data_IF_152845792968
#
_entry.id   IF_152845792968
#
_cell.length_a   1.000
_cell.length_b   1.000
_cell.length_c   1.000
_cell.angle_alpha   90.00
_cell.angle_beta   90.00
_cell.angle_gamma   90.00
#
_symmetry.space_group_name_H-M   'P 1'
#
loop_
_entity.id
_entity.type
_entity.pdbx_description
1 polymer ?
#
# COMPACT_ATOMS: atom_id res chain seq x y z
N UNK A 1 10.27 -1.23 23.10
CA UNK A 1 9.41 -0.18 22.00
C UNK A 1 8.58 -0.64 21.35
N UNK A 2 8.58 -1.57 20.24
CA UNK A 2 7.36 -1.88 19.22
C UNK A 2 6.46 -2.06 19.95
N UNK A 3 6.26 -3.23 20.45
CA UNK A 3 4.86 -3.37 21.75
C UNK A 3 4.71 -2.69 22.01
N UNK A 4 4.88 -1.31 22.85
CA UNK A 4 4.72 0.04 24.11
C UNK A 4 3.77 1.13 22.98
N UNK A 5 4.55 0.81 21.54
CA UNK A 5 3.83 1.54 20.25
C UNK A 5 2.66 1.24 19.98
N UNK A 6 2.73 0.27 19.33
CA UNK A 6 1.27 -0.88 19.24
C UNK A 6 0.11 -0.71 20.33
N UNK A 7 0.82 -1.14 21.15
CA UNK A 7 -0.64 -0.66 22.24
C UNK A 7 -0.67 0.56 22.79
N UNK A 8 -0.34 1.52 22.45
CA UNK A 8 -0.31 3.02 22.58
C UNK A 8 -1.52 3.56 21.30
N UNK A 9 -1.23 2.75 20.32
CA UNK A 9 -1.83 3.30 18.86
C UNK A 9 -3.21 2.31 19.24
N UNK A 10 -3.33 1.15 19.53
CA UNK A 10 -4.63 0.20 19.99
C UNK A 10 -5.42 0.86 21.11
N UNK A 11 -5.01 1.62 21.88
CA UNK A 11 -5.70 2.17 23.26
C UNK A 11 -5.85 3.16 22.47
N UNK A 12 -5.46 4.42 21.89
CA UNK A 12 -6.02 5.51 21.61
C UNK A 12 -7.05 5.16 20.42
N UNK A 13 -6.98 4.50 19.53
CA UNK A 13 -7.73 4.27 18.45
C UNK A 13 -9.08 3.54 18.93
N UNK A 14 -9.16 2.62 20.39
CA UNK A 14 -10.16 2.48 21.26
C UNK A 14 -11.19 3.65 21.31
N UNK A 15 -10.51 4.32 22.22
CA UNK A 15 -10.57 5.63 22.93
C UNK A 15 -11.64 6.41 21.52
N UNK A 16 -10.90 7.03 20.52
CA UNK A 16 -11.50 7.61 19.79
C UNK A 16 -12.77 7.10 18.60
N UNK A 17 -12.67 5.42 19.01
CA UNK A 17 -14.11 4.89 18.66
C UNK A 17 -15.24 4.93 19.45
N UNK A 18 -14.97 5.06 20.64
CA UNK A 18 -15.60 5.23 21.56
C UNK A 18 -16.70 6.63 21.41
N UNK A 19 -15.57 7.62 21.86
CA UNK A 19 -15.55 9.15 21.43
C UNK A 19 -16.86 9.38 19.96
N UNK A 20 -16.82 8.34 18.73
CA UNK A 20 -17.32 8.70 17.75
C UNK A 20 -18.73 7.99 17.74
N UNK A 21 -18.75 7.05 18.84
CA UNK A 21 -20.14 6.03 19.10
C UNK A 21 -21.10 7.01 19.90
N UNK A 22 -20.28 7.37 20.77
CA UNK A 22 -21.04 8.73 21.60
C UNK A 22 -21.88 10.09 21.12
N UNK A 23 -21.06 10.64 19.61
CA UNK A 23 -21.37 11.61 19.00
C UNK A 23 -22.70 11.14 18.30
N UNK A 24 -22.75 9.85 17.45
CA UNK A 24 -23.30 9.86 16.73
C UNK A 24 -25.03 9.04 17.37
N UNK A 25 -24.72 8.49 18.83
CA UNK A 25 -25.74 8.39 19.86
C UNK A 25 -26.26 9.78 20.12
N UNK A 26 -25.98 11.01 20.20
CA UNK A 26 -26.75 12.03 20.64
C UNK A 26 -27.04 12.15 22.48
N UNK A 27 -26.10 11.78 22.69
CA UNK A 27 -25.95 11.70 24.47
C UNK A 27 -25.18 12.23 25.01
N UNK A 28 -25.59 13.58 24.75
CA UNK A 28 -24.78 15.06 25.38
C UNK A 28 -25.06 15.34 26.52
N UNK A 29 -25.64 15.13 27.29
CA UNK A 29 -26.77 15.71 29.18
C UNK A 29 -25.89 15.05 29.99
N UNK A 30 -24.62 13.84 29.62
CA UNK A 30 -23.96 13.75 30.95
C UNK A 30 -22.91 13.14 30.78
N UNK A 31 -22.41 14.23 30.20
CA UNK A 31 -20.60 13.93 29.34
C UNK A 31 -19.95 12.92 29.63
N UNK A 32 -20.06 11.40 29.30
CA UNK A 32 -19.08 10.69 29.68
C UNK A 32 -17.40 11.16 28.76
N UNK A 33 -17.88 12.09 27.78
CA UNK A 33 -16.68 12.45 26.84
C UNK A 33 -15.58 13.12 27.87
N UNK A 34 -15.81 14.28 28.76
CA UNK A 34 -14.38 15.14 29.43
C UNK A 34 -13.52 13.68 29.82
N UNK A 35 -13.87 12.54 30.49
CA UNK A 35 -13.00 11.85 30.72
C UNK A 35 -12.24 11.06 29.53
N UNK A 36 -12.94 10.59 28.30
CA UNK A 36 -12.57 9.84 26.89
C UNK A 36 -11.32 11.05 26.92
N UNK A 37 -11.79 12.10 26.35
CA UNK A 37 -11.32 13.09 26.04
C UNK A 37 -9.87 13.55 26.72
N UNK A 38 -10.13 13.41 28.10
CA UNK A 38 -8.65 13.66 28.78
C UNK A 38 -7.62 12.20 28.74
N UNK A 39 -8.48 10.71 28.71
CA UNK A 39 -7.74 9.64 28.32
C UNK A 39 -7.23 9.35 27.23
N UNK A 40 -7.85 9.78 26.12
CA UNK A 40 -7.11 10.82 24.72
C UNK A 40 -5.87 11.33 24.55
N UNK A 41 -6.01 12.65 25.37
CA UNK A 41 -4.93 13.15 25.64
C UNK A 41 -3.66 12.76 25.92
N UNK A 42 -3.99 11.94 27.19
CA UNK A 42 -2.96 11.62 27.66
C UNK A 42 -1.92 10.10 26.81
N UNK A 43 -2.74 9.28 26.31
CA UNK A 43 -2.42 8.80 25.65
C UNK A 43 -1.71 9.11 23.87
N UNK A 44 -2.47 10.34 23.45
CA UNK A 44 -1.82 10.92 22.32
C UNK A 44 -0.36 11.60 23.07
N UNK A 45 -0.32 11.95 24.36
CA UNK A 45 1.23 12.43 24.43
C UNK A 45 2.17 11.47 25.36
N UNK A 46 1.48 10.49 25.10
CA UNK A 46 2.62 9.38 25.30
C UNK A 46 2.91 8.63 23.73
N UNK A 47 2.03 8.36 22.82
CA UNK A 47 2.04 8.29 21.64
C UNK A 47 2.98 8.95 20.85
N UNK A 48 2.90 10.44 20.80
CA UNK A 48 3.85 11.09 20.18
C UNK A 48 4.75 11.24 20.83
N UNK A 49 5.77 11.43 22.09
CA UNK A 49 6.82 11.11 22.81
C UNK A 49 7.38 9.61 22.49
N UNK A 50 6.84 8.60 21.95
CA UNK A 50 7.43 7.55 21.79
C UNK A 50 7.41 6.81 19.93
N UNK A 51 6.81 7.74 19.39
CA UNK A 51 7.59 7.71 17.61
C UNK A 51 7.83 8.96 17.30
N UNK A 52 8.53 9.52 17.99
CA UNK A 52 8.81 11.12 17.55
C UNK A 52 10.27 10.61 16.98
N UNK A 53 10.83 9.21 16.92
CA UNK A 53 11.89 9.23 16.38
C UNK A 53 11.64 8.58 15.22
N UNK A 54 10.74 7.24 14.87
CA UNK A 54 10.14 6.28 13.95
C UNK A 54 9.17 7.94 12.91
N UNK A 55 8.29 8.14 13.67
CA UNK A 55 7.25 8.48 12.41
C UNK A 55 7.35 10.14 12.73
N UNK A 56 8.46 11.07 12.94
CA UNK A 56 8.56 12.64 12.95
C UNK A 56 7.31 13.10 12.51
N UNK A 57 7.30 12.88 11.27
CA UNK A 57 5.94 14.17 10.87
C UNK A 57 4.72 13.68 10.68
N UNK A 58 4.55 12.20 11.58
CA UNK A 58 2.87 11.92 12.19
C UNK A 58 3.12 12.41 13.65
N UNK A 59 4.08 12.55 14.16
CA UNK A 59 4.15 13.08 15.78
C UNK A 59 4.17 14.45 15.80
N UNK A 60 4.97 15.04 14.88
CA UNK A 60 4.60 17.06 14.79
C UNK A 60 3.05 16.68 14.31
N UNK A 61 2.54 16.61 13.24
CA UNK A 61 0.91 16.61 13.24
C UNK A 61 -0.04 16.28 14.06
N UNK A 62 0.11 15.31 14.95
CA UNK A 62 -0.46 14.83 16.05
C UNK A 62 -0.30 15.97 17.41
N UNK A 63 1.00 17.09 17.63
CA UNK A 63 1.41 17.79 18.45
C UNK A 63 0.38 18.98 18.45
N UNK A 64 0.28 19.25 17.38
CA UNK A 64 -0.59 20.29 16.73
C UNK A 64 -2.27 20.46 16.96
N UNK A 65 -3.07 19.22 17.61
CA UNK A 65 -3.94 18.55 18.45
C UNK A 65 -3.81 18.37 19.55
N UNK A 66 -2.73 18.25 20.39
CA UNK A 66 -2.93 18.13 21.43
C UNK A 66 -3.26 19.18 22.54
N UNK A 67 -2.79 20.45 22.26
CA UNK A 67 -3.39 21.35 22.94
C UNK A 67 -5.31 22.12 22.86
N UNK A 68 -5.77 21.27 21.68
CA UNK A 68 -7.48 21.10 21.24
C UNK A 68 -7.81 20.56 22.42
N UNK A 69 -7.31 19.30 22.80
CA UNK A 69 -7.47 18.11 23.81
C UNK A 69 -7.37 18.15 25.15
N UNK A 70 -6.48 19.59 25.41
CA UNK A 70 -5.79 19.86 27.00
C UNK A 70 -7.31 20.34 28.26
N UNK A 71 -7.65 19.04 28.78
CA UNK A 71 -8.81 20.27 29.46
C UNK A 71 -10.18 20.83 29.13
N UNK A 72 -10.65 20.33 27.89
CA UNK A 72 -11.71 20.63 27.30
C UNK A 72 -12.53 19.38 27.00
N UNK A 73 -14.43 20.20 27.67
CA UNK A 73 -14.98 19.29 27.79
C UNK A 73 -15.78 18.57 26.19
N UNK A 74 -15.56 19.36 25.41
CA UNK A 74 -15.89 19.52 23.76
C UNK A 74 -14.66 19.60 23.22
N UNK A 75 -15.04 18.91 21.72
CA UNK A 75 -13.90 19.13 21.07
C UNK A 75 -14.48 19.66 19.04
N UNK A 76 -14.18 20.59 18.72
CA UNK A 76 -14.38 20.97 17.48
C UNK A 76 -14.34 19.33 16.84
N UNK A 77 -15.66 19.54 15.53
CA UNK A 77 -15.79 18.18 14.98
C UNK A 77 -14.31 18.30 13.96
N UNK A 78 -13.94 19.23 13.65
CA UNK A 78 -12.50 19.48 12.39
C UNK A 78 -11.37 18.87 13.26
N UNK A 79 -11.02 19.46 14.12
CA UNK A 79 -10.29 19.22 14.93
C UNK A 79 -10.07 17.71 15.09
N UNK A 80 -11.04 17.02 15.21
CA UNK A 80 -11.26 15.57 15.64
C UNK A 80 -11.33 14.41 14.70
N UNK A 81 -11.74 15.40 13.30
CA UNK A 81 -11.54 14.58 11.90
C UNK A 81 -10.09 14.48 11.86
N UNK A 82 -9.28 16.04 12.16
CA UNK A 82 -8.05 16.03 12.01
C UNK A 82 -7.18 14.70 12.46
N UNK A 83 -7.28 14.27 13.54
CA UNK A 83 -6.54 13.64 14.66
C UNK A 83 -7.06 12.16 14.33
N UNK A 84 -8.44 11.97 13.47
CA UNK A 84 -8.44 10.69 13.72
C UNK A 84 -7.65 10.25 12.10
N UNK A 85 -7.58 11.34 11.18
CA UNK A 85 -6.79 11.33 9.91
C UNK A 85 -5.56 10.70 10.47
N UNK A 86 -4.97 11.10 10.69
CA UNK A 86 -3.47 11.27 11.58
C UNK A 86 -3.51 10.25 12.42
N UNK A 87 -4.20 9.42 13.00
CA UNK A 87 -3.82 8.34 13.71
C UNK A 87 -4.71 7.12 12.69
N UNK A 88 -5.13 7.09 11.88
CA UNK A 88 -5.06 6.42 10.59
C UNK A 88 -3.40 6.85 9.88
N UNK A 89 -3.10 7.30 9.75
CA UNK A 89 -1.59 7.31 9.27
C UNK A 89 -0.89 6.76 10.05
N UNK A 90 -0.49 7.30 11.39
CA UNK A 90 0.17 6.29 12.37
C UNK A 90 -0.06 5.06 12.32
N UNK A 91 -0.75 4.52 12.37
CA UNK A 91 -1.13 3.38 12.46
C UNK A 91 -0.90 2.30 11.21
N UNK A 92 -1.03 2.84 9.95
CA UNK A 92 -1.12 2.33 8.77
C UNK A 92 0.44 2.56 8.31
N UNK A 93 1.22 3.14 8.50
CA UNK A 93 2.47 3.26 8.53
C UNK A 93 3.29 2.25 9.69
N UNK A 94 2.94 2.09 11.16
CA UNK A 94 3.30 1.38 11.79
C UNK A 94 2.73 -0.07 11.45
N UNK A 95 1.86 -0.55 10.95
CA UNK A 95 1.71 -1.80 10.41
C UNK A 95 2.68 -2.19 9.19
N UNK A 96 2.78 -1.13 8.03
CA UNK A 96 3.26 -1.28 7.26
C UNK A 96 4.96 -1.47 7.70
N UNK A 97 5.68 -0.40 8.73
CA UNK A 97 6.69 -0.73 8.86
C UNK A 97 7.69 -2.22 10.21
N UNK A 98 6.11 -2.44 10.67
CA UNK A 98 6.37 -4.10 12.19
C UNK A 98 5.71 -4.74 11.88
N UNK A 99 4.34 -5.23 10.82
CA UNK A 99 3.64 -5.82 10.64
C UNK A 99 4.13 -6.64 9.13
N UNK A 100 4.58 -6.57 8.88
CA UNK A 100 5.55 -7.15 7.43
C UNK A 100 4.93 -9.02 6.85
N UNK A 101 3.98 -9.15 7.45
CA UNK A 101 3.46 -10.04 6.54
C UNK A 101 2.34 -9.55 5.55
N UNK A 102 1.58 -8.46 6.15
CA UNK A 102 0.11 -8.20 5.39
C UNK A 102 0.49 -7.32 4.21
N UNK A 103 1.27 -6.29 4.44
CA UNK A 103 1.51 -5.01 3.29
C UNK A 103 2.83 -5.93 2.39
N UNK A 104 2.66 -6.12 1.11
CA UNK A 104 3.19 -6.24 -0.13
C UNK A 104 3.46 -5.13 -0.72
N UNK A 105 4.74 -4.52 -1.21
CA UNK A 105 5.53 -3.38 -2.13
C UNK A 105 4.39 -3.46 -3.18
N UNK A 106 4.76 -4.75 -3.94
CA UNK A 106 4.07 -4.36 -5.17
C UNK A 106 2.94 -5.68 -5.70
N UNK A 107 1.83 -5.44 -5.55
CA UNK A 107 0.57 -6.38 -6.81
C UNK A 107 1.15 -6.28 -8.02
N UNK A 108 0.83 -7.68 -8.64
CA UNK A 108 0.90 -7.86 -9.66
C UNK A 108 -0.31 -8.68 -10.27
N UNK A 109 -0.74 -8.25 -11.22
CA UNK A 109 -1.89 -8.94 -11.70
C UNK A 109 -1.75 -9.18 -13.48
N UNK A 110 -2.10 -9.82 -14.08
CA UNK A 110 -1.76 -10.74 -15.50
C UNK A 110 -2.32 -11.60 -15.41
N UNK A 111 -2.74 -12.00 -16.82
CA UNK A 111 -3.04 -13.19 -17.16
C UNK A 111 -2.55 -14.63 -16.79
N UNK A 112 -2.86 -15.56 -16.52
CA UNK A 112 -2.29 -17.17 -16.53
C UNK A 112 -1.70 -17.45 -17.57
N UNK A 113 -2.20 -17.29 -18.33
CA UNK A 113 -1.39 -17.66 -20.39
C UNK A 113 -0.23 -16.52 -20.38
N UNK A 114 -0.03 -15.37 -19.22
CA UNK A 114 1.45 -14.99 -19.86
C UNK A 114 2.48 -14.65 -18.79
N UNK A 115 2.36 -16.35 -17.86
CA UNK A 115 3.05 -16.75 -16.46
C UNK A 115 4.76 -16.61 -17.07
N UNK A 116 5.11 -16.93 -18.30
CA UNK A 116 6.49 -17.00 -18.17
C UNK A 116 6.93 -15.48 -18.49
N UNK A 117 6.88 -14.85 -19.31
CA UNK A 117 6.66 -13.41 -19.51
C UNK A 117 6.65 -12.99 -18.27
N UNK A 118 5.93 -12.99 -17.28
CA UNK A 118 5.61 -12.16 -15.60
C UNK A 118 6.77 -13.00 -14.85
N UNK A 119 7.28 -14.36 -14.88
CA UNK A 119 8.29 -14.69 -14.27
C UNK A 119 9.19 -13.86 -14.36
N UNK A 120 9.60 -14.03 -15.65
CA UNK A 120 10.80 -13.48 -15.97
C UNK A 120 10.84 -11.62 -15.51
N UNK A 121 10.04 -11.20 -15.54
CA UNK A 121 9.94 -9.69 -15.24
C UNK A 121 9.82 -9.82 -13.58
N UNK A 122 9.20 -10.84 -13.04
CA UNK A 122 9.61 -10.97 -11.67
C UNK A 122 11.12 -11.45 -11.24
N UNK A 123 11.44 -12.31 -11.71
CA UNK A 123 12.73 -13.11 -11.39
C UNK A 123 14.22 -12.10 -11.82
N UNK A 124 14.18 -11.31 -12.59
CA UNK A 124 15.21 -10.76 -13.33
C UNK A 124 14.94 -9.27 -13.20
N UNK A 125 13.99 -8.69 -13.34
CA UNK A 125 13.76 -7.04 -13.21
C UNK A 125 13.56 -6.76 -11.59
N UNK A 126 12.80 -7.64 -11.12
CA UNK A 126 11.95 -7.17 -9.48
C UNK A 126 12.76 -7.67 -8.45
N UNK A 127 13.32 -8.66 -8.59
CA UNK A 127 14.21 -9.38 -7.54
C UNK A 127 15.88 -8.88 -8.16
N UNK A 128 16.51 -9.71 -8.96
CA UNK A 128 17.69 -9.59 -9.46
C UNK A 128 18.26 -8.10 -9.65
N UNK A 129 17.14 -7.34 -10.69
CA UNK A 129 17.22 -6.01 -10.96
C UNK A 129 17.26 -5.21 -10.34
N UNK A 130 16.87 -5.16 -8.97
CA UNK A 130 16.34 -3.87 -8.28
C UNK A 130 16.25 -4.48 -6.55
N UNK A 131 16.62 -5.84 -6.45
CA UNK A 131 16.88 -6.33 -5.05
C UNK A 131 15.62 -6.68 -4.38
N UNK A 132 14.30 -6.71 -4.89
CA UNK A 132 13.40 -6.89 -3.86
C UNK A 132 13.37 -8.47 -3.62
N UNK A 133 12.45 -8.88 -2.96
CA UNK A 133 12.61 -10.09 -2.32
C UNK A 133 11.01 -10.41 -2.39
N UNK A 134 10.94 -12.54 -3.17
CA UNK A 134 9.55 -13.03 -2.77
C UNK A 134 8.56 -12.06 -1.76
N UNK A 135 8.82 -12.06 -0.18
CA UNK A 135 7.69 -12.02 0.26
C UNK A 135 7.30 -10.02 -0.19
N UNK A 136 7.99 -9.34 -0.83
CA UNK A 136 7.48 -8.31 -1.23
C UNK A 136 6.69 -8.03 -2.44
N UNK A 137 6.83 -9.31 -3.27
CA UNK A 137 5.67 -9.42 -4.12
C UNK A 137 4.62 -10.10 -3.81
N UNK A 138 3.60 -9.90 -4.12
CA UNK A 138 1.91 -10.54 -4.57
C UNK A 138 1.46 -10.70 -6.04
N UNK A 139 1.83 -12.40 -6.41
CA UNK A 139 0.96 -12.21 -7.41
C UNK A 139 0.50 -13.88 -7.73
N UNK A 140 -0.95 -13.97 -7.91
CA UNK A 140 -2.00 -14.62 -7.82
C UNK A 140 -1.39 -16.12 -8.77
N UNK A 141 -0.57 -16.41 -9.55
CA UNK A 141 -0.46 -17.24 -10.61
C UNK A 141 1.11 -18.01 -9.99
N UNK A 142 1.46 -17.55 -9.30
CA UNK A 142 3.07 -17.92 -8.82
C UNK A 142 2.58 -18.08 -7.40
N UNK A 143 3.21 -19.74 -7.02
CA UNK A 143 2.51 -20.86 -6.44
C UNK A 143 3.11 -19.95 -4.80
N UNK A 144 4.58 -19.83 -5.05
CA UNK A 144 5.52 -18.99 -3.53
C UNK A 144 4.54 -17.92 -3.33
N UNK A 145 4.21 -17.09 -4.01
CA UNK A 145 3.87 -15.50 -4.10
C UNK A 145 2.17 -15.44 -3.91
N UNK A 146 1.18 -16.34 -4.02
CA UNK A 146 -0.15 -16.36 -4.27
C UNK A 146 -1.24 -16.97 -2.74
N UNK A 147 -2.14 -17.41 -2.83
CA UNK A 147 -2.89 -17.90 -2.15
C UNK A 147 -3.02 -19.23 -1.86
N UNK A 148 -2.78 -19.65 -0.17
CA UNK A 148 -2.46 -20.10 0.60
C UNK A 148 -3.96 -21.60 0.35
N UNK A 149 -3.59 -22.32 0.27
CA UNK A 149 -5.27 -23.71 -0.21
C UNK A 149 -5.70 -23.23 1.66
N UNK A 150 -7.41 -22.95 1.15
CA UNK A 150 -8.68 -23.00 2.13
C UNK A 150 -8.37 -21.52 2.22
N UNK A 151 -8.16 -20.23 1.57
CA UNK A 151 -8.34 -19.11 1.97
C UNK A 151 -9.59 -18.83 0.86
N UNK A 152 -10.23 -17.58 1.44
CA UNK A 152 -11.03 -17.12 0.29
C UNK A 152 -10.12 -16.09 -0.49
N UNK A 153 -10.27 -16.60 -1.60
CA UNK A 153 -9.33 -16.17 -3.16
C UNK A 153 -9.82 -14.77 -3.15
N UNK A 154 -10.77 -13.99 -3.06
CA UNK A 154 -11.50 -12.80 -3.42
C UNK A 154 -10.98 -12.04 -2.44
N UNK A 155 -11.40 -12.50 -1.15
CA UNK A 155 -11.11 -11.26 0.02
C UNK A 155 -9.52 -11.48 -0.11
N UNK A 156 -8.49 -12.62 -0.12
CA UNK A 156 -7.24 -12.23 -0.29
C UNK A 156 -6.50 -11.36 -1.57
N UNK A 157 -7.00 -11.71 -2.55
CA UNK A 157 -7.05 -10.69 -3.59
C UNK A 157 -6.80 -9.15 -3.29
N UNK A 158 -8.07 -9.12 -2.92
CA UNK A 158 -8.76 -7.18 -2.73
C UNK A 158 -7.54 -6.86 -1.62
N UNK A 159 -7.55 -7.73 -0.25
CA UNK A 159 -6.64 -7.62 0.66
C UNK A 159 -5.08 -6.93 0.55
N UNK A 160 -4.63 -7.96 -0.45
CA UNK A 160 -3.05 -7.24 -1.26
C UNK A 160 -3.57 -6.05 -2.08
N UNK A 161 -4.57 -6.06 -3.28
CA UNK A 161 -4.49 -4.57 -3.69
C UNK A 161 -4.68 -3.72 -2.96
N UNK A 162 -5.13 -3.65 -1.69
CA UNK A 162 -5.44 -2.56 -0.69
C UNK A 162 -3.86 -2.19 -0.29
N UNK A 163 -3.33 -3.23 0.25
CA UNK A 163 -2.43 -3.21 1.18
C UNK A 163 -0.63 -3.20 0.11
N UNK A 164 -1.24 -2.92 -0.96
CA UNK A 164 0.16 -2.63 -1.94
C UNK A 164 0.51 -1.43 -2.63
N UNK A 165 2.07 -1.12 -2.26
CA UNK A 165 2.33 0.34 -2.02
C UNK A 165 2.02 0.52 -3.98
N UNK A 166 2.88 -0.15 -4.69
CA UNK A 166 2.09 -0.39 -6.08
C UNK A 166 1.13 -1.47 -6.66
N UNK A 167 0.68 -1.36 -7.68
CA UNK A 167 -0.38 -2.16 -8.13
C UNK A 167 0.48 -2.31 -9.59
N UNK A 168 1.27 -2.78 -10.58
CA UNK A 168 1.26 -3.71 -11.48
C UNK A 168 0.52 -4.18 -12.25
N UNK A 169 -0.52 -3.69 -13.57
CA UNK A 169 -1.31 -4.38 -14.31
C UNK A 169 -0.41 -4.88 -15.56
N UNK A 170 -0.09 -5.53 -16.02
CA UNK A 170 0.73 -6.32 -17.32
C UNK A 170 -0.41 -6.64 -17.97
N UNK A 171 -0.48 -5.94 -19.71
CA UNK A 171 -1.51 -6.12 -19.95
C UNK A 171 -1.50 -6.83 -21.48
N UNK A 172 -1.86 -8.02 -21.40
CA UNK A 172 -2.26 -8.52 -23.23
C UNK A 172 -3.40 -8.62 -23.48
N UNK A 173 -3.62 -9.08 -24.93
CA UNK A 173 -5.15 -9.83 -25.47
C UNK A 173 -5.41 -10.66 -24.28
N UNK A 174 -4.49 -11.53 -23.63
CA UNK A 174 -5.58 -12.77 -23.02
C UNK A 174 -5.70 -12.15 -21.74
N UNK A 175 -5.22 -10.76 -21.39
CA UNK A 175 -5.56 -10.08 -20.06
C UNK A 175 -6.86 -9.59 -20.02
N UNK A 176 -7.16 -9.21 -21.20
CA UNK A 176 -8.69 -8.94 -21.27
C UNK A 176 -9.74 -9.79 -21.98
N UNK A 177 -9.35 -11.05 -21.86
CA UNK A 177 -10.49 -12.07 -21.52
C UNK A 177 -10.97 -12.86 -20.88
N UNK A 178 -10.03 -12.47 -19.46
CA UNK A 178 -10.00 -12.88 -18.05
C UNK A 178 -10.82 -12.03 -17.09
N UNK A 179 -11.61 -12.67 -17.09
CA UNK A 179 -12.37 -11.59 -15.77
C UNK A 179 -11.90 -11.79 -14.45
N UNK A 180 -10.86 -12.39 -13.91
CA UNK A 180 -10.59 -12.26 -12.71
C UNK A 180 -9.43 -10.71 -13.25
N UNK A 181 -8.92 -11.04 -14.27
CA UNK A 181 -7.53 -9.97 -14.41
C UNK A 181 -8.84 -8.48 -14.34
N UNK A 182 -9.67 -8.24 -15.28
CA UNK A 182 -11.07 -7.02 -15.25
C UNK A 182 -11.34 -6.89 -13.90
N UNK A 183 -11.35 -8.05 -13.11
CA UNK A 183 -12.00 -7.74 -11.80
C UNK A 183 -10.81 -6.90 -10.22
N UNK A 184 -9.64 -7.34 -10.30
CA UNK A 184 -8.78 -7.20 -10.23
C UNK A 184 -8.11 -5.72 -10.57
N UNK A 185 -8.15 -5.45 -11.98
CA UNK A 185 -8.56 -4.12 -12.59
C UNK A 185 -9.67 -2.69 -11.88
N UNK A 186 -10.54 -3.33 -11.65
CA UNK A 186 -11.57 -2.46 -10.93
C UNK A 186 -11.46 -2.37 -9.41
N UNK A 187 -10.90 -3.36 -8.70
CA UNK A 187 -10.21 -3.44 -7.66
C UNK A 187 -8.84 -2.15 -7.52
N UNK A 188 -8.09 -2.37 -8.44
CA UNK A 188 -7.24 -1.42 -8.48
C UNK A 188 -7.48 0.07 -8.61
N UNK A 189 -8.57 0.19 -9.68
CA UNK A 189 -8.71 1.66 -9.87
C UNK A 189 -9.92 1.67 -8.50
N UNK A 190 -10.46 1.03 -8.18
CA UNK A 190 -11.01 1.61 -6.49
C UNK A 190 -10.64 1.99 -5.40
N UNK A 191 -9.74 1.99 -4.94
CA UNK A 191 -8.32 2.03 -4.07
C UNK A 191 -7.52 3.01 -4.34
N UNK A 192 -7.16 3.56 -5.32
CA UNK A 192 -6.24 4.66 -5.97
C UNK A 192 -4.96 4.57 -5.58
N UNK A 193 -4.36 3.19 -6.20
CA UNK A 193 -2.81 2.73 -5.63
C UNK A 193 -2.03 3.25 -6.34
N UNK A 194 -0.90 3.45 -6.06
CA UNK A 194 0.21 3.77 -7.40
C UNK A 194 0.00 2.58 -8.43
N UNK A 195 -0.78 3.05 -9.58
CA UNK A 195 -0.71 2.07 -10.51
C UNK A 195 0.23 2.25 -11.39
N UNK A 196 0.56 1.54 -12.26
CA UNK A 196 1.63 1.01 -12.89
C UNK A 196 1.08 0.41 -14.07
N UNK A 197 0.75 1.05 -15.77
CA UNK A 197 0.22 -0.04 -16.68
C UNK A 197 1.34 -0.48 -17.32
N UNK A 198 1.83 -1.86 -17.73
CA UNK A 198 2.76 -2.33 -18.58
C UNK A 198 2.32 -3.26 -19.81
N UNK A 199 2.22 -2.53 -21.51
CA UNK A 199 1.76 -3.88 -21.91
C UNK A 199 2.88 -4.99 -22.62
N UNK A 200 2.52 -5.53 -22.67
CA UNK A 200 3.19 -7.22 -22.98
C UNK A 200 3.76 -7.23 -24.49
N UNK A 201 4.77 -7.71 -24.73
CA UNK A 201 5.26 -7.55 -25.94
C UNK A 201 3.72 -8.23 -26.78
N UNK A 202 3.90 -7.69 -28.18
CA UNK A 202 2.87 -7.74 -29.19
C UNK A 202 1.66 -6.83 -28.92
N UNK A 203 1.30 -6.51 -27.66
CA UNK A 203 -0.32 -5.92 -27.21
C UNK A 203 -0.15 -4.33 -27.75
N UNK A 204 -0.55 -3.93 -28.17
CA UNK A 204 -0.83 -2.27 -28.80
C UNK A 204 -1.51 -1.66 -27.93
N UNK A 205 -0.98 -0.20 -27.61
CA UNK A 205 -1.83 0.95 -27.03
C UNK A 205 -3.42 0.88 -26.94
N UNK A 206 -3.89 1.00 -28.54
CA UNK A 206 -5.04 1.01 -28.81
C UNK A 206 -6.05 -0.01 -28.32
N UNK A 207 -5.27 -0.74 -27.79
CA UNK A 207 -6.11 -2.51 -27.06
C UNK A 207 -6.53 -2.21 -25.29
N UNK A 208 -6.43 -0.56 -24.88
CA UNK A 208 -6.46 -0.44 -23.73
C UNK A 208 -7.67 -0.27 -23.07
N UNK A 209 -8.76 0.26 -24.07
CA UNK A 209 -10.02 0.35 -23.89
C UNK A 209 -10.27 1.84 -22.97
N UNK A 210 -11.31 2.01 -22.67
CA UNK A 210 -11.57 3.33 -22.21
C UNK A 210 -11.35 3.51 -20.35
N UNK A 211 -11.50 2.60 -19.95
CA UNK A 211 -11.21 2.64 -18.71
C UNK A 211 -9.72 3.17 -18.39
N UNK A 212 -8.67 2.91 -19.24
CA UNK A 212 -7.36 3.44 -19.22
C UNK A 212 -6.47 4.30 -20.50
N UNK A 213 -7.67 4.86 -21.26
CA UNK A 213 -7.39 5.58 -22.10
C UNK A 213 -6.65 7.00 -21.76
N UNK A 214 -6.78 7.63 -20.63
CA UNK A 214 -6.21 8.45 -20.02
C UNK A 214 -4.84 8.04 -19.09
N UNK A 215 -4.34 7.08 -19.09
CA UNK A 215 -3.18 6.39 -17.94
C UNK A 215 -2.20 6.19 -19.25
N UNK A 216 -1.29 6.97 -18.93
CA UNK A 216 0.12 6.16 -19.50
C UNK A 216 0.40 5.31 -19.06
N UNK A 217 0.37 4.47 -20.09
CA UNK A 217 1.07 2.76 -20.25
C UNK A 217 2.32 2.72 -20.91
N UNK A 218 3.32 1.84 -20.57
CA UNK A 218 4.70 1.90 -20.82
C UNK A 218 4.83 0.28 -21.41
N UNK A 219 5.48 0.08 -22.49
CA UNK A 219 6.02 -1.14 -23.06
C UNK A 219 6.98 -1.55 -21.97
N UNK A 220 6.84 -3.01 -21.66
CA UNK A 220 7.62 -3.36 -20.91
C UNK A 220 9.07 -4.62 -21.33
N UNK A 221 9.00 -4.11 -22.74
CA UNK A 221 10.05 -4.39 -23.58
C UNK A 221 10.95 -3.31 -24.21
N UNK A 222 10.45 -2.33 -23.50
CA UNK A 222 11.25 -0.78 -23.77
C UNK A 222 12.16 -0.45 -22.21
N UNK A 223 13.67 -0.18 -22.91
CA UNK A 223 14.47 -0.30 -21.77
C UNK A 223 14.54 0.98 -21.34
N UNK A 224 13.96 2.06 -21.82
CA UNK A 224 13.99 3.44 -20.99
C UNK A 224 12.65 3.05 -19.84
N UNK A 225 11.77 3.00 -20.20
CA UNK A 225 10.36 2.29 -19.26
C UNK A 225 11.49 1.08 -18.60
N UNK A 226 12.14 0.21 -18.32
CA UNK A 226 12.73 -0.47 -17.36
C UNK A 226 13.53 0.34 -16.70
N UNK A 227 14.08 1.49 -16.87
CA UNK A 227 15.49 2.24 -16.27
C UNK A 227 14.25 3.23 -15.62
N UNK A 228 13.38 3.69 -15.93
CA UNK A 228 12.39 4.13 -15.31
C UNK A 228 11.68 3.47 -13.92
N UNK A 229 11.65 2.91 -14.23
CA UNK A 229 11.11 1.44 -13.29
C UNK A 229 11.47 1.20 -12.27
N UNK A 230 12.74 0.69 -12.60
CA UNK A 230 14.21 0.46 -11.30
C UNK A 230 14.41 1.75 -10.61
N UNK A 231 14.58 3.04 -11.18
CA UNK A 231 14.63 4.25 -10.88
C UNK A 231 13.36 4.87 -9.80
N UNK A 232 12.60 4.26 -10.09
CA UNK A 232 11.15 4.62 -9.27
C UNK A 232 11.53 4.04 -7.89
N UNK A 233 11.81 2.61 -7.98
CA UNK A 233 12.01 1.50 -6.82
C UNK A 233 12.78 1.68 -5.51
N UNK A 234 13.89 2.24 -6.42
CA UNK A 234 15.26 2.74 -5.89
C UNK A 234 14.83 3.68 -5.36
N UNK A 235 14.72 4.90 -5.45
CA UNK A 235 14.00 5.98 -4.87
C UNK A 235 13.17 5.57 -3.57
N UNK A 236 11.68 5.23 -4.05
CA UNK A 236 10.92 4.98 -3.23
C UNK A 236 11.30 3.74 -1.89
N UNK A 237 11.84 2.96 -2.20
CA UNK A 237 12.42 1.84 -0.98
C UNK A 237 14.14 1.99 -0.51
N UNK A 238 14.19 2.83 -1.18
CA UNK A 238 16.29 3.48 -0.69
C UNK A 238 16.26 2.13 -1.19
N UNK A 239 16.52 1.38 -2.24
CA UNK A 239 16.98 -0.09 -2.71
C UNK A 239 18.73 0.78 -3.08
N UNK A 240 19.73 -0.05 -3.16
CA UNK A 240 21.00 0.06 -3.78
C UNK A 240 21.55 -0.98 -4.37
N UNK A 241 21.47 -0.92 -5.66
CA UNK A 241 21.60 -2.44 -6.16
C UNK A 241 23.02 -1.61 -7.42
N UNK A 242 23.51 -2.48 -7.98
CA UNK A 242 25.17 -2.66 -8.73
C UNK A 242 24.10 -2.45 -10.36
N UNK A 243 24.69 -1.37 -10.82
CA UNK A 243 24.67 -0.79 -11.93
C UNK A 243 25.13 -2.00 -12.77
N UNK A 244 25.48 -2.71 -12.81
CA UNK A 244 25.93 -3.37 -13.79
C UNK A 244 25.50 -4.52 -13.61
N UNK A 245 24.99 -4.97 -12.32
CA UNK A 245 24.11 -6.24 -12.25
C UNK A 245 22.38 -5.85 -12.80
N UNK A 246 21.93 -4.40 -12.56
CA UNK A 246 20.77 -4.07 -12.96
C UNK A 246 21.04 -4.23 -14.98
N UNK A 247 22.16 -3.53 -15.23
CA UNK A 247 22.47 -3.40 -16.66
C UNK A 247 22.54 -4.87 -17.58
N UNK A 248 22.85 -5.75 -16.73
CA UNK A 248 23.02 -7.61 -17.32
C UNK A 248 21.45 -8.22 -17.31
N UNK A 249 21.03 -7.86 -15.50
CA UNK A 249 19.51 -8.67 -16.04
C UNK A 249 18.85 -7.97 -16.92
N UNK A 250 18.63 -6.45 -17.38
CA UNK A 250 17.97 -6.06 -18.03
C UNK A 250 18.09 -6.08 -19.22
N UNK A 251 19.21 -6.46 -19.59
CA UNK A 251 19.61 -7.57 -20.98
C UNK A 251 18.73 -8.78 -20.98
N UNK A 252 19.28 -9.66 -19.81
CA UNK A 252 18.71 -10.89 -19.88
C UNK A 252 17.46 -10.94 -20.46
N UNK A 253 16.45 -10.11 -19.41
CA UNK A 253 14.92 -10.17 -19.58
C UNK A 253 14.72 -9.49 -21.20
N UNK A 254 15.03 -8.84 -21.33
CA UNK A 254 14.90 -8.01 -22.89
C UNK A 254 15.33 -9.31 -24.10
N UNK A 255 15.89 -9.74 -24.09
CA UNK A 255 16.30 -11.35 -24.74
C UNK A 255 15.39 -12.34 -24.83
N UNK A 256 15.15 -12.65 -23.60
CA UNK A 256 14.21 -13.79 -23.20
C UNK A 256 12.85 -13.44 -23.77
N UNK A 257 12.30 -12.12 -24.13
CA UNK A 257 10.75 -12.05 -24.15
C UNK A 257 10.52 -11.86 -25.44
N UNK A 258 11.31 -11.60 -26.01
CA UNK A 258 11.72 -11.10 -27.93
C UNK A 258 11.56 -12.57 -28.17
#
# INVERSE_FOLDING_TARGET
MREQIEKEISDSCNIINHIRFSINNGNCRNCPYCKELNSLYRNLTKLVSTIQIEFPVESECMQMYLPKLKGVSHINPYDFGGIIATMNIIEEKYKRKYNNTEFKKIFISHSSEDKRIVQAFIDDILQLGTGLKDEDIFCTSIEEMGIKNGEDIKEHIHKNIKNSDFSYLLISDNYKKSEICLNEMGDVWAYNNNVRLYLLPGTQFTSLGWLYDKTLAEKIDDTITLDKLHFELEQYYSLQQNPITWSRQRKKFLSEIK
#
